data_IF_704022750698
#
_entry.id   IF_704022750698
#
_cell.length_a   1.000
_cell.length_b   1.000
_cell.length_c   1.000
_cell.angle_alpha   90.00
_cell.angle_beta   90.00
_cell.angle_gamma   90.00
#
_symmetry.space_group_name_H-M   'P 1'
#
loop_
_entity.id
_entity.type
_entity.pdbx_description
1 polymer ?
#
# COMPACT_ATOMS: atom_id res chain seq x y z
N UNK A 1 -19.03 -2.41 -12.63
CA UNK A 1 -18.47 -2.75 -11.88
C UNK A 1 -17.95 -4.54 -11.93
N UNK A 2 -16.47 -4.56 -12.96
CA UNK A 2 -15.90 -6.01 -13.38
C UNK A 2 -15.25 -6.55 -12.34
N UNK A 3 -15.94 -7.36 -11.79
CA UNK A 3 -16.10 -8.54 -10.41
C UNK A 3 -15.13 -9.43 -10.93
N UNK A 4 -13.55 -9.14 -10.64
CA UNK A 4 -12.56 -10.14 -11.65
C UNK A 4 -12.38 -11.36 -10.66
N UNK A 5 -12.61 -12.66 -11.42
CA UNK A 5 -12.70 -13.80 -10.76
C UNK A 5 -11.13 -14.43 -10.00
N UNK A 6 -11.51 -14.55 -8.92
CA UNK A 6 -9.69 -14.49 -7.83
C UNK A 6 -9.21 -15.89 -8.12
N UNK A 7 -8.37 -15.96 -8.84
CA UNK A 7 -7.66 -16.94 -9.51
C UNK A 7 -6.63 -17.61 -8.09
N UNK A 8 -7.37 -18.89 -7.31
CA UNK A 8 -6.72 -19.62 -6.56
C UNK A 8 -4.89 -20.21 -6.31
N UNK A 9 -4.85 -20.18 -7.70
CA UNK A 9 -3.46 -21.03 -7.98
C UNK A 9 -1.92 -20.12 -8.64
N UNK A 10 -2.60 -18.67 -8.88
CA UNK A 10 -2.05 -18.07 -9.26
C UNK A 10 -1.46 -16.65 -7.86
N UNK A 11 -0.58 -16.14 -8.00
CA UNK A 11 -0.55 -14.66 -6.94
C UNK A 11 -1.10 -13.46 -7.39
N UNK A 12 -2.33 -13.00 -7.36
CA UNK A 12 -2.68 -12.32 -7.81
C UNK A 12 -2.37 -10.48 -7.60
N UNK A 13 -2.33 -9.63 -8.59
CA UNK A 13 -1.58 -8.85 -8.08
C UNK A 13 -2.50 -7.91 -7.47
N UNK A 14 -3.22 -7.39 -5.85
CA UNK A 14 -3.65 -6.99 -5.51
C UNK A 14 -3.59 -5.11 -5.90
N UNK A 15 -4.61 -4.38 -5.97
CA UNK A 15 -4.08 -3.09 -5.82
C UNK A 15 -5.17 -2.19 -4.80
N UNK A 16 -4.75 -1.32 -4.08
CA UNK A 16 -5.20 -0.45 -3.14
C UNK A 16 -5.26 0.72 -3.45
N UNK A 17 -6.21 1.82 -3.61
CA UNK A 17 -6.11 3.11 -3.40
C UNK A 17 -5.90 3.44 -2.53
N UNK A 18 -4.69 4.35 -2.48
CA UNK A 18 -4.35 5.03 -1.04
C UNK A 18 -3.98 6.55 -1.17
N UNK A 19 -4.36 7.67 -0.48
CA UNK A 19 -3.78 9.01 -0.22
C UNK A 19 -2.60 9.00 0.13
N UNK A 20 -1.44 9.59 -0.31
CA UNK A 20 -0.47 9.73 -0.46
C UNK A 20 -0.26 10.87 1.07
N UNK A 21 0.50 10.46 2.21
CA UNK A 21 0.51 11.63 3.13
C UNK A 21 1.92 11.91 2.75
N UNK A 22 2.94 11.79 2.24
CA UNK A 22 4.35 12.21 1.49
C UNK A 22 4.33 11.44 0.07
N UNK A 23 5.17 12.32 -0.41
CA UNK A 23 5.60 11.61 -1.74
C UNK A 23 6.13 10.02 -2.05
N UNK A 24 5.11 8.98 -2.07
CA UNK A 24 5.71 7.86 -2.71
C UNK A 24 6.26 8.07 -4.07
N UNK A 25 7.34 7.15 -4.25
CA UNK A 25 8.01 6.93 -5.12
C UNK A 25 7.75 5.48 -5.58
N UNK A 26 7.66 5.46 -6.84
CA UNK A 26 7.23 3.96 -7.85
C UNK A 26 8.32 3.09 -7.17
N UNK A 27 7.74 2.06 -6.99
CA UNK A 27 8.73 0.69 -6.38
C UNK A 27 9.41 1.32 -5.19
N UNK A 28 8.89 1.80 -4.52
CA UNK A 28 9.26 2.06 -2.86
C UNK A 28 7.90 1.67 -2.05
N UNK A 29 8.12 0.83 -1.19
CA UNK A 29 7.44 0.00 0.20
C UNK A 29 6.58 1.39 0.70
N UNK A 30 5.34 1.00 1.00
CA UNK A 30 4.29 1.80 1.57
C UNK A 30 4.07 1.07 2.35
N UNK A 31 3.81 2.28 3.61
CA UNK A 31 3.10 1.44 5.16
C UNK A 31 2.01 2.76 5.49
N UNK A 32 0.92 2.26 6.19
CA UNK A 32 -0.20 2.55 6.90
C UNK A 32 0.07 2.99 8.29
N UNK A 33 0.25 3.98 8.78
CA UNK A 33 0.48 4.24 9.95
C UNK A 33 -0.66 4.25 11.16
N UNK A 34 -0.37 3.82 12.09
CA UNK A 34 -1.89 3.76 13.41
C UNK A 34 -1.25 4.38 14.05
N UNK A 35 -1.47 5.52 14.04
CA UNK A 35 -0.05 6.45 15.37
C UNK A 35 -1.60 7.07 16.44
N UNK A 36 -3.04 6.86 15.83
CA UNK A 36 -4.21 7.68 16.63
C UNK A 36 -5.31 8.79 16.07
N UNK A 37 -4.01 9.35 14.98
CA UNK A 37 -4.70 10.80 13.84
C UNK A 37 -5.09 9.93 12.56
N UNK A 38 -4.28 9.58 12.11
CA UNK A 38 -4.68 9.20 10.57
C UNK A 38 -4.28 7.67 10.26
N UNK A 39 -5.14 6.62 11.57
CA UNK A 39 -5.39 5.49 11.64
C UNK A 39 -5.40 4.36 9.99
N UNK A 40 -4.41 4.13 9.26
CA UNK A 40 -4.82 3.64 8.11
C UNK A 40 -5.67 4.46 7.03
N UNK A 41 -5.61 5.60 7.19
CA UNK A 41 -6.18 6.35 6.31
C UNK A 41 -5.09 7.23 5.13
N UNK A 42 -3.90 7.51 5.23
CA UNK A 42 -2.96 7.57 4.70
C UNK A 42 -1.61 6.58 4.45
N UNK A 43 -0.61 6.66 3.57
CA UNK A 43 0.04 6.14 3.00
C UNK A 43 1.49 7.12 3.29
N UNK A 44 2.60 6.25 3.84
CA UNK A 44 3.99 7.00 3.92
C UNK A 44 4.92 5.59 3.32
N UNK A 45 5.96 6.25 3.30
CA UNK A 45 7.27 5.42 3.17
C UNK A 45 7.88 4.47 4.30
N UNK A 46 7.98 3.59 3.87
CA UNK A 46 8.00 2.66 5.01
C UNK A 46 9.82 3.46 5.54
N UNK A 47 9.90 3.64 6.98
CA UNK A 47 10.98 3.60 8.07
C UNK A 47 10.88 2.86 8.63
N UNK A 48 12.40 2.08 8.50
CA UNK A 48 12.72 0.87 9.27
C UNK A 48 12.21 0.70 10.21
N UNK A 49 12.66 1.86 11.05
CA UNK A 49 12.99 2.13 12.36
C UNK A 49 11.61 1.77 13.37
N UNK A 50 10.58 2.25 12.62
CA UNK A 50 9.13 2.50 13.10
C UNK A 50 7.88 1.79 12.52
N UNK A 51 8.30 1.08 11.51
CA UNK A 51 7.53 0.69 10.23
C UNK A 51 7.48 -1.14 10.02
N UNK A 52 8.15 -1.64 10.95
CA UNK A 52 8.72 -2.90 10.80
C UNK A 52 7.82 -3.91 10.33
N UNK A 53 6.78 -3.93 10.89
CA UNK A 53 5.54 -4.95 10.90
C UNK A 53 4.27 -3.96 9.64
N UNK A 54 3.76 -2.48 9.16
CA UNK A 54 3.29 -2.28 8.86
C UNK A 54 2.84 -1.50 7.51
N UNK A 55 4.07 -2.77 6.63
CA UNK A 55 4.03 -2.06 5.11
C UNK A 55 3.21 -3.50 4.07
N UNK A 56 2.05 -2.57 2.99
CA UNK A 56 0.93 -3.02 2.38
C UNK A 56 1.10 -3.32 1.49
N UNK A 57 2.20 -2.79 0.67
CA UNK A 57 2.70 -2.96 -0.23
C UNK A 57 3.93 -1.87 -1.08
N UNK A 58 3.84 -1.79 -2.52
CA UNK A 58 4.48 -0.89 -2.83
C UNK A 58 4.10 -0.02 -4.33
N UNK A 59 4.35 1.19 -4.16
CA UNK A 59 3.68 2.03 -5.25
C UNK A 59 3.93 1.56 -6.44
N UNK A 60 3.05 1.25 -7.69
CA UNK A 60 2.90 1.46 -8.71
C UNK A 60 3.53 2.42 -9.68
N UNK A 61 3.30 3.60 -9.50
CA UNK A 61 3.74 4.65 -9.95
C UNK A 61 4.02 5.78 -8.65
N UNK A 62 4.57 6.79 -9.25
CA UNK A 62 4.84 7.98 -8.64
C UNK A 62 3.90 8.82 -8.05
N UNK A 63 3.36 8.90 -6.88
CA UNK A 63 2.40 9.69 -5.90
C UNK A 63 2.89 10.89 -5.51
N UNK A 64 1.93 11.97 -5.57
CA UNK A 64 2.40 13.45 -5.03
C UNK A 64 1.93 13.34 -3.84
N UNK A 65 2.22 13.93 -2.74
CA UNK A 65 1.82 14.17 -1.58
C UNK A 65 0.48 14.93 -1.60
N UNK A 66 -0.43 14.13 -0.99
CA UNK A 66 -2.22 15.04 -0.60
C UNK A 66 -2.87 14.18 -2.37
N UNK A 67 -2.18 13.50 -2.73
CA UNK A 67 -2.72 12.85 -3.95
C UNK A 67 -3.20 11.13 -3.83
N UNK A 68 -4.47 10.52 -4.89
CA UNK A 68 -4.53 9.28 -4.73
C UNK A 68 -3.85 8.98 -5.24
N UNK A 69 -2.66 7.22 -5.13
CA UNK A 69 -2.67 6.30 -6.48
C UNK A 69 -2.58 4.93 -6.31
N UNK A 70 -2.37 4.67 -7.17
CA UNK A 70 -2.35 2.60 -6.62
C UNK A 70 -1.01 2.27 -6.06
N UNK A 71 -1.16 0.86 -4.77
CA UNK A 71 -0.19 0.40 -4.18
C UNK A 71 -0.50 -0.49 -4.46
N UNK A 72 0.62 -1.80 -5.52
CA UNK A 72 0.17 -2.87 -5.40
C UNK A 72 0.59 -3.57 -4.26
N UNK A 73 -0.22 -4.45 -3.42
CA UNK A 73 0.05 -5.25 -2.33
C UNK A 73 0.50 -6.48 -2.57
N UNK A 74 1.12 -6.95 -2.19
CA UNK A 74 1.80 -8.88 -2.26
C UNK A 74 0.91 -9.24 -1.28
N UNK A 75 -0.28 -10.17 -1.87
CA UNK A 75 -1.20 -10.68 -1.11
C UNK A 75 -0.90 -11.07 0.46
N UNK A 76 -1.50 -11.18 1.60
CA UNK A 76 -1.60 -11.29 2.67
C UNK A 76 -1.56 -13.19 3.07
N UNK A 77 -0.14 -13.89 3.23
CA UNK A 77 -0.04 -15.05 3.40
C UNK A 77 -0.34 -15.37 4.74
N UNK A 78 -1.62 -15.96 5.35
CA UNK A 78 -2.14 -15.60 6.45
C UNK A 78 -1.67 -17.39 7.06
N UNK A 79 -0.81 -17.82 6.88
CA UNK A 79 -0.27 -19.33 6.87
C UNK A 79 1.35 -19.02 7.83
#
# INVERSE_FOLDING_TARGET
MLIQRINRNVPEKLFLIVKAGEALLKSRPVCLHFDGTDDGLTGFTVNAEVDTGYTIGVADINIASGDFGLVQCYGFRSD
#
